data_IF_738872143986
#
_entry.id   IF_738872143986
#
_cell.length_a   1.000
_cell.length_b   1.000
_cell.length_c   1.000
_cell.angle_alpha   90.00
_cell.angle_beta   90.00
_cell.angle_gamma   90.00
#
_symmetry.space_group_name_H-M   'P 1'
#
loop_
_entity.id
_entity.type
_entity.pdbx_description
1 polymer ?
#
# COMPACT_ATOMS: atom_id res chain seq x y z
N UNK A 1 4.78 16.08 0.44
CA UNK A 1 3.71 15.09 0.36
C UNK A 1 2.76 16.49 0.64
N UNK A 2 1.44 16.42 -0.29
CA UNK A 2 0.35 17.14 -0.01
C UNK A 2 -0.75 16.74 0.91
N UNK A 3 -1.70 17.68 1.40
CA UNK A 3 -2.45 17.30 2.45
C UNK A 3 -3.63 16.14 2.61
N UNK A 4 -4.02 15.92 1.36
CA UNK A 4 -4.83 15.00 0.78
C UNK A 4 -3.74 13.79 1.50
N UNK A 5 -2.52 13.26 0.45
CA UNK A 5 -2.14 12.08 0.57
C UNK A 5 -1.60 12.25 2.09
N UNK A 6 -1.00 12.91 3.22
CA UNK A 6 -0.82 13.00 4.41
C UNK A 6 -2.22 12.43 5.24
N UNK A 7 -3.66 13.48 4.72
CA UNK A 7 -4.02 12.90 5.70
C UNK A 7 -5.16 11.34 5.40
N UNK A 8 -5.19 10.92 4.08
CA UNK A 8 -5.62 9.16 3.64
C UNK A 8 -4.53 8.52 4.17
N UNK A 9 -3.27 8.58 3.83
CA UNK A 9 -2.15 7.81 4.67
C UNK A 9 -2.14 7.99 6.08
N UNK A 10 -2.73 8.79 7.49
CA UNK A 10 -2.69 8.58 8.17
C UNK A 10 -3.70 7.74 8.88
N UNK A 11 -5.06 8.48 7.64
CA UNK A 11 -6.47 7.30 7.97
C UNK A 11 -6.07 5.73 7.71
N UNK A 12 -5.24 5.50 6.66
CA UNK A 12 -5.18 3.84 6.29
C UNK A 12 -4.06 3.73 7.83
N UNK A 13 -3.11 4.33 7.99
CA UNK A 13 -2.18 3.92 9.21
C UNK A 13 -3.22 3.71 10.64
N UNK A 14 -4.03 4.61 10.77
CA UNK A 14 -4.42 4.15 11.91
C UNK A 14 -5.68 3.14 12.25
N UNK A 15 -6.31 3.19 10.92
CA UNK A 15 -7.36 1.96 10.56
C UNK A 15 -6.63 0.46 10.81
N UNK A 16 -4.91 0.40 9.99
CA UNK A 16 -4.13 -0.98 10.11
C UNK A 16 -4.17 -1.03 11.77
N UNK A 17 -3.62 -0.15 12.52
CA UNK A 17 -2.87 -0.34 13.82
C UNK A 17 -4.67 -0.67 14.59
N UNK A 18 -5.65 0.02 14.12
CA UNK A 18 -6.57 -0.31 15.13
C UNK A 18 -7.47 -1.81 15.04
N UNK A 19 -7.24 -2.19 13.99
CA UNK A 19 -7.40 -3.71 13.94
C UNK A 19 -6.93 -4.77 13.95
N UNK A 20 -5.00 -4.28 14.53
CA UNK A 20 -4.56 -4.90 15.32
C UNK A 20 -5.23 -5.18 16.65
N UNK A 21 -5.51 -4.39 17.34
CA UNK A 21 -6.00 -4.63 18.46
C UNK A 21 -7.82 -4.71 18.83
N UNK A 22 -8.52 -4.27 18.10
CA UNK A 22 -10.15 -4.10 18.14
C UNK A 22 -10.61 -4.95 17.15
N UNK A 23 -11.55 -5.98 17.14
CA UNK A 23 -12.85 -5.86 15.95
C UNK A 23 -13.32 -5.04 15.32
N UNK A 24 -13.13 -4.42 14.85
CA UNK A 24 -14.05 -3.25 14.13
C UNK A 24 -15.22 -3.49 12.88
N UNK A 25 -16.48 -3.41 12.81
CA UNK A 25 -17.04 -3.99 11.92
C UNK A 25 -16.89 -3.06 10.76
N UNK A 26 -17.02 -3.94 9.32
CA UNK A 26 -16.76 -2.91 8.19
C UNK A 26 -15.41 -2.56 7.97
N UNK A 27 -14.21 -2.70 8.97
CA UNK A 27 -13.23 -2.16 8.60
C UNK A 27 -12.45 -2.45 7.76
N UNK A 28 -12.18 -4.03 7.20
CA UNK A 28 -11.75 -4.54 6.07
C UNK A 28 -12.44 -3.65 4.94
N UNK A 29 -13.84 -3.22 4.57
CA UNK A 29 -14.31 -2.35 3.60
C UNK A 29 -13.95 -0.81 3.45
N UNK A 30 -14.04 -0.13 4.86
CA UNK A 30 -13.30 1.03 4.88
C UNK A 30 -11.54 0.91 4.28
N UNK A 31 -11.01 0.14 5.19
CA UNK A 31 -9.54 -0.16 4.33
C UNK A 31 -9.14 -0.20 3.16
N UNK A 32 -10.21 -0.65 2.35
CA UNK A 32 -9.93 -1.04 1.22
C UNK A 32 -10.29 0.44 0.24
N UNK A 33 -11.30 1.13 0.96
CA UNK A 33 -12.13 1.98 -0.04
C UNK A 33 -11.00 3.36 0.05
N UNK A 34 -10.50 3.56 1.30
CA UNK A 34 -9.23 4.49 1.99
C UNK A 34 -8.44 3.80 0.97
N UNK A 35 -7.59 3.21 0.83
CA UNK A 35 -6.51 2.65 -0.03
C UNK A 35 -6.72 2.49 -1.35
N UNK A 36 -8.26 2.37 -2.32
CA UNK A 36 -8.38 3.01 -3.30
C UNK A 36 -8.31 4.20 -3.69
N UNK A 37 -9.03 5.11 -2.62
CA UNK A 37 -8.88 6.43 -2.48
C UNK A 37 -6.73 6.69 -3.28
N UNK A 38 -6.47 6.47 -2.43
CA UNK A 38 -5.13 6.59 -2.21
C UNK A 38 -4.02 5.60 -3.67
N UNK A 39 -4.24 4.61 -4.46
CA UNK A 39 -4.17 3.97 -5.08
C UNK A 39 -4.46 4.81 -6.51
N UNK A 40 -5.89 5.52 -6.46
CA UNK A 40 -6.11 6.78 -7.52
C UNK A 40 -5.27 7.85 -8.08
N UNK A 41 -5.34 8.16 -6.72
CA UNK A 41 -4.13 9.32 -6.24
C UNK A 41 -2.65 9.36 -6.90
N UNK A 42 -2.30 8.17 -7.15
CA UNK A 42 -1.02 7.81 -7.45
C UNK A 42 -1.07 7.49 -8.51
N UNK A 43 -1.77 6.57 -9.11
CA UNK A 43 -2.21 5.69 -10.50
C UNK A 43 -2.37 6.95 -11.49
N UNK A 44 -3.28 7.71 -11.21
CA UNK A 44 -4.06 8.84 -12.29
C UNK A 44 -3.42 10.12 -11.84
N UNK A 45 -3.69 10.57 -10.80
CA UNK A 45 -3.16 11.86 -10.83
C UNK A 45 -1.50 12.15 -10.38
N UNK A 46 -0.65 10.91 -10.43
CA UNK A 46 0.43 11.36 -9.92
C UNK A 46 1.25 12.28 -10.38
N UNK A 47 1.13 12.31 -11.91
CA UNK A 47 1.82 13.53 -12.90
C UNK A 47 1.99 14.87 -12.40
N UNK A 48 0.43 15.39 -12.08
CA UNK A 48 -0.15 16.37 -11.83
C UNK A 48 -0.01 16.69 -10.01
N UNK A 49 -0.31 15.29 -9.27
CA UNK A 49 0.44 15.57 -8.18
C UNK A 49 2.07 15.54 -7.21
N UNK A 50 3.12 15.31 -8.02
CA UNK A 50 4.37 15.72 -7.91
C UNK A 50 5.06 16.61 -8.41
N UNK A 51 4.11 16.95 -9.17
CA UNK A 51 4.60 18.38 -10.15
C UNK A 51 3.72 19.73 -9.35
N UNK A 52 3.03 19.52 -8.85
CA UNK A 52 2.31 20.50 -7.37
C UNK A 52 1.43 21.10 -8.77
N UNK A 53 1.24 20.53 -9.84
CA UNK A 53 0.20 21.51 -10.54
C UNK A 53 -1.77 21.05 -9.88
N UNK A 54 -2.52 22.28 -9.71
CA UNK A 54 -3.44 22.67 -9.42
C UNK A 54 -4.32 21.63 -10.17
N UNK A 55 -5.50 20.89 -9.94
CA UNK A 55 -6.64 19.73 -10.18
C UNK A 55 -7.68 20.69 -11.13
N UNK A 56 -7.49 22.10 -11.03
CA UNK A 56 -8.26 23.22 -11.41
C UNK A 56 -7.48 23.41 -12.90
N UNK A 57 -6.47 23.17 -13.05
CA UNK A 57 -5.67 23.66 -14.20
C UNK A 57 -5.27 22.38 -15.17
N UNK A 58 -5.91 20.64 -14.99
CA UNK A 58 -5.86 19.50 -15.13
C UNK A 58 -6.42 19.83 -17.02
N UNK A 59 -5.55 19.68 -18.18
CA UNK A 59 -5.75 20.13 -19.28
C UNK A 59 -4.66 21.15 -19.94
N UNK A 60 -4.62 22.47 -19.17
CA UNK A 60 -3.79 23.57 -19.37
C UNK A 60 -2.55 23.23 -20.06
N UNK A 61 -2.22 23.52 -21.19
CA UNK A 61 -1.08 23.31 -21.77
C UNK A 61 0.14 24.20 -21.45
N UNK A 62 -0.56 25.45 -20.41
CA UNK A 62 0.47 26.04 -19.86
C UNK A 62 1.09 25.77 -18.97
N UNK A 63 0.36 24.76 -17.68
CA UNK A 63 0.06 24.36 -16.83
C UNK A 63 1.43 23.31 -16.88
N UNK A 64 1.68 22.96 -18.54
CA UNK A 64 3.20 21.97 -18.54
C UNK A 64 4.30 22.69 -19.25
N UNK A 65 4.17 24.22 -19.33
CA UNK A 65 5.16 24.82 -19.65
C UNK A 65 6.60 24.98 -18.91
N UNK A 66 7.75 24.50 -19.10
CA UNK A 66 8.70 24.52 -18.53
C UNK A 66 8.98 22.82 -17.74
N UNK A 67 8.33 21.40 -17.97
CA UNK A 67 8.41 20.79 -17.63
C UNK A 67 8.82 19.45 -18.54
N UNK A 68 10.06 19.32 -18.50
CA UNK A 68 11.17 18.04 -19.43
C UNK A 68 10.18 16.90 -19.45
N UNK A 69 10.50 16.48 -20.38
CA UNK A 69 9.76 15.09 -21.05
C UNK A 69 10.39 14.10 -19.94
N UNK A 70 11.50 13.66 -19.47
CA UNK A 70 11.90 12.82 -18.62
C UNK A 70 11.42 13.29 -17.44
N UNK A 71 11.07 14.14 -16.89
CA UNK A 71 10.29 14.57 -15.81
C UNK A 71 8.75 14.37 -15.79
N UNK A 72 7.90 14.22 -16.80
CA UNK A 72 6.69 13.66 -17.08
C UNK A 72 6.75 12.02 -17.20
N UNK A 73 7.58 11.58 -18.11
CA UNK A 73 7.67 10.00 -17.86
C UNK A 73 8.50 9.55 -16.10
N UNK A 74 8.97 10.21 -15.71
CA UNK A 74 9.47 9.67 -14.33
C UNK A 74 8.45 9.76 -13.17
N UNK A 75 7.55 11.02 -13.59
CA UNK A 75 5.97 11.19 -12.84
C UNK A 75 5.49 10.17 -12.60
N UNK A 76 5.22 9.78 -14.12
CA UNK A 76 4.21 9.05 -14.08
C UNK A 76 4.45 7.42 -13.49
N UNK A 77 5.78 7.15 -14.07
CA UNK A 77 6.51 5.76 -13.53
C UNK A 77 6.54 5.84 -12.19
N UNK A 78 6.82 7.13 -11.50
CA UNK A 78 6.47 6.93 -9.90
C UNK A 78 5.66 6.78 -9.37
N UNK A 79 4.16 7.21 -10.21
CA UNK A 79 3.01 7.28 -9.52
C UNK A 79 2.16 6.14 -9.63
N UNK A 80 2.81 5.05 -10.82
CA UNK A 80 2.83 3.27 -10.38
C UNK A 80 3.50 3.04 -9.82
N UNK A 81 4.47 2.95 -9.65
CA UNK A 81 5.57 2.29 -8.23
C UNK A 81 4.64 2.75 -6.91
N UNK A 82 4.51 3.97 -6.55
CA UNK A 82 3.33 4.19 -5.42
C UNK A 82 2.12 3.68 -5.17
N UNK A 83 1.62 3.31 -6.58
CA UNK A 83 0.32 2.94 -6.05
C UNK A 83 0.60 1.47 -6.37
N UNK A 84 1.39 0.67 -6.92
CA UNK A 84 1.96 -0.98 -6.60
C UNK A 84 1.55 -1.31 -5.50
N UNK A 85 2.68 -0.42 -4.71
CA UNK A 85 3.55 -0.52 -3.70
C UNK A 85 2.10 -0.66 -2.51
N UNK A 86 1.07 0.83 -2.24
CA UNK A 86 0.38 1.23 -1.82
C UNK A 86 -1.01 -0.42 -1.56
N UNK A 87 -1.51 -0.94 -3.23
CA UNK A 87 -1.63 -2.20 -3.27
C UNK A 87 -1.19 -3.53 -2.32
N UNK A 88 0.08 -3.27 -2.92
CA UNK A 88 0.59 -4.50 -1.84
C UNK A 88 0.62 -4.58 -0.77
N UNK A 89 0.73 -3.46 0.21
CA UNK A 89 0.90 -2.92 1.41
C UNK A 89 -0.74 -3.63 1.84
N UNK A 90 -1.88 -3.22 1.08
CA UNK A 90 -3.41 -3.36 1.36
C UNK A 90 -3.25 -5.29 1.16
N UNK A 91 -3.00 -5.51 0.21
CA UNK A 91 -2.80 -7.10 0.22
C UNK A 91 -2.38 -8.03 1.39
N UNK A 92 -0.98 -7.75 1.58
CA UNK A 92 -0.59 -8.16 2.71
C UNK A 92 -1.43 -8.16 4.09
N UNK A 93 -1.60 -7.36 4.36
CA UNK A 93 -2.68 -7.01 5.20
C UNK A 93 -3.83 -7.41 5.47
N UNK A 94 -4.32 -7.68 4.60
CA UNK A 94 -5.45 -8.07 4.62
C UNK A 94 -5.23 -9.52 3.96
N UNK A 95 -4.22 -10.31 4.47
CA UNK A 95 -3.80 -11.91 3.81
C UNK A 95 -3.98 -12.05 2.52
N UNK A 96 -4.41 -11.29 1.53
CA UNK A 96 -5.12 -11.89 -0.07
C UNK A 96 -4.38 -12.72 -0.73
N UNK A 97 -4.55 -13.39 -1.00
CA UNK A 97 -3.37 -14.53 -2.28
C UNK A 97 -2.45 -13.08 -3.17
N UNK A 98 -1.00 -13.32 -3.11
CA UNK A 98 -0.23 -13.05 -3.53
C UNK A 98 0.66 -11.39 -3.38
N UNK A 99 0.12 -11.63 -2.05
CA UNK A 99 0.43 -10.25 -1.39
C UNK A 99 1.87 -9.50 -1.05
N UNK A 100 3.03 -10.52 -0.73
CA UNK A 100 3.98 -10.55 -0.27
C UNK A 100 4.92 -10.37 -1.90
N UNK A 101 3.84 -11.26 -2.76
CA UNK A 101 4.86 -10.89 -3.89
C UNK A 101 4.64 -9.99 -4.87
N UNK A 102 3.35 -8.95 -4.68
CA UNK A 102 2.84 -7.89 -5.17
C UNK A 102 3.41 -6.88 -4.53
N UNK A 103 3.64 -6.44 -3.37
CA UNK A 103 4.67 -5.79 -2.35
C UNK A 103 5.51 -5.69 -2.69
N UNK A 104 6.66 -6.87 -3.08
CA UNK A 104 8.09 -7.21 -3.24
C UNK A 104 8.07 -6.33 -4.63
N UNK A 105 7.24 -6.32 -5.30
CA UNK A 105 6.89 -5.75 -6.62
C UNK A 105 7.24 -4.57 -7.16
N UNK A 106 6.08 -3.89 -5.99
CA UNK A 106 6.05 -2.22 -5.71
C UNK A 106 7.31 -1.85 -5.13
N UNK A 107 7.92 -2.63 -4.09
CA UNK A 107 9.20 -2.22 -3.63
C UNK A 107 10.75 -2.34 -4.40
N UNK A 108 10.53 -3.17 -5.09
CA UNK A 108 11.54 -2.62 -6.49
C UNK A 108 11.38 -2.10 -7.31
N UNK A 109 9.59 -1.60 -7.85
CA UNK A 109 9.99 -0.32 -8.63
C UNK A 109 10.08 0.81 -7.79
N UNK A 110 9.92 1.06 -6.04
CA UNK A 110 10.25 1.91 -5.93
C UNK A 110 11.75 2.34 -6.02
N UNK A 111 12.87 1.12 -5.45
CA UNK A 111 13.95 1.29 -5.45
C UNK A 111 14.37 1.95 -6.23
N UNK A 112 13.87 1.50 -7.43
CA UNK A 112 14.90 2.04 -9.01
C UNK A 112 14.02 3.50 -9.25
N UNK A 113 12.90 4.33 -8.77
CA UNK A 113 12.74 5.66 -8.63
C UNK A 113 13.41 6.34 -7.42
N UNK A 114 13.91 5.61 -6.11
CA UNK A 114 14.50 6.15 -5.39
C UNK A 114 16.53 6.36 -5.65
N UNK A 115 17.03 5.50 -6.38
CA UNK A 115 17.72 5.41 -7.02
C UNK A 115 17.86 6.57 -8.40
N UNK A 116 16.99 6.76 -9.36
CA UNK A 116 16.74 7.86 -9.90
C UNK A 116 16.36 9.02 -9.42
N UNK A 117 16.11 9.36 -8.67
CA UNK A 117 15.99 10.32 -7.77
C UNK A 117 17.00 11.11 -7.42
N UNK A 118 17.54 10.62 -6.26
CA UNK A 118 18.94 10.23 -5.63
C UNK A 118 20.00 11.08 -6.69
N UNK A 119 19.74 10.04 -7.47
CA UNK A 119 21.31 10.70 -8.65
C UNK A 119 20.91 11.69 -9.50
N UNK A 120 19.99 12.05 -9.98
CA UNK A 120 19.17 13.23 -10.26
C UNK A 120 19.08 14.91 -9.43
N UNK A 121 19.08 14.51 -7.69
CA UNK A 121 19.45 15.77 -6.94
C UNK A 121 20.61 16.38 -7.27
N UNK A 122 22.16 15.11 -7.69
CA UNK A 122 23.61 15.16 -7.65
C UNK A 122 23.35 16.46 -9.00
N UNK A 123 22.72 15.54 -9.95
CA UNK A 123 23.23 15.83 -11.34
C UNK A 123 22.30 17.60 -11.92
N UNK A 124 20.90 17.72 -11.41
CA UNK A 124 20.10 18.56 -11.79
C UNK A 124 20.04 19.54 -10.47
N UNK A 125 20.58 20.49 -10.22
CA UNK A 125 20.14 21.13 -9.39
C UNK A 125 19.04 22.23 -8.99
N UNK A 126 18.48 22.84 -10.46
CA UNK A 126 17.41 23.32 -10.70
C UNK A 126 16.44 22.83 -10.19
N UNK A 127 16.07 20.98 -10.40
CA UNK A 127 15.05 20.17 -10.29
C UNK A 127 15.20 19.57 -9.24
N UNK A 128 16.21 19.73 -8.05
CA UNK A 128 16.78 19.05 -7.03
C UNK A 128 15.24 19.16 -5.98
N UNK A 129 14.28 20.37 -5.78
CA UNK A 129 13.57 20.20 -4.94
C UNK A 129 12.30 19.40 -5.01
N UNK A 130 11.84 19.10 -7.21
CA UNK A 130 10.97 17.98 -7.44
C UNK A 130 11.54 16.75 -6.30
N UNK A 131 12.88 16.49 -6.90
CA UNK A 131 13.23 15.31 -6.27
C UNK A 131 13.62 14.77 -4.95
N UNK A 132 13.91 15.75 -4.57
CA UNK A 132 13.71 15.95 -2.57
C UNK A 132 12.56 14.98 -2.16
N UNK A 133 11.26 16.11 -2.51
CA UNK A 133 10.04 15.23 -2.42
C UNK A 133 9.45 14.29 -3.11
N UNK A 134 9.97 13.86 -4.10
CA UNK A 134 9.96 12.54 -4.49
C UNK A 134 10.72 11.45 -3.84
N UNK A 135 11.60 11.29 -3.13
CA UNK A 135 12.75 10.72 -1.60
C UNK A 135 11.85 10.55 -0.77
N UNK A 136 11.15 11.44 -0.29
CA UNK A 136 10.70 11.92 1.01
C UNK A 136 8.95 10.65 0.72
N UNK A 137 8.62 11.13 -0.19
CA UNK A 137 7.57 10.39 -0.41
C UNK A 137 7.52 8.38 -0.73
N UNK A 138 8.58 8.21 -1.61
CA UNK A 138 8.82 6.91 -1.51
C UNK A 138 9.51 6.14 -0.02
N UNK A 139 10.66 7.08 0.34
CA UNK A 139 10.84 6.47 1.73
C UNK A 139 9.42 6.68 2.52
N UNK A 140 8.64 7.54 2.92
CA UNK A 140 7.47 7.29 4.17
C UNK A 140 6.66 5.74 3.43
N UNK A 141 6.23 5.72 2.33
CA UNK A 141 5.48 4.30 1.22
C UNK A 141 6.54 3.16 1.52
N UNK A 142 7.43 3.26 1.42
CA UNK A 142 8.97 2.38 1.17
C UNK A 142 9.20 1.36 2.68
N UNK A 143 9.27 2.45 4.01
CA UNK A 143 9.37 2.10 5.24
C UNK A 143 8.21 1.51 5.35
N UNK A 144 6.59 2.05 5.45
CA UNK A 144 5.65 0.97 5.80
C UNK A 144 5.50 -0.12 5.07
N UNK A 145 5.94 -0.45 3.59
CA UNK A 145 5.98 -1.70 2.75
C UNK A 145 6.87 -2.70 3.58
N UNK A 146 7.66 -2.03 3.65
CA UNK A 146 9.34 -3.06 3.95
C UNK A 146 9.32 -3.58 5.47
N UNK A 147 8.51 -3.13 6.38
CA UNK A 147 8.19 -3.21 7.88
C UNK A 147 7.25 -4.18 7.60
N UNK A 148 5.99 -4.12 6.95
CA UNK A 148 5.00 -5.02 6.96
C UNK A 148 5.04 -6.43 5.85
N UNK A 149 6.22 -6.24 4.63
CA UNK A 149 6.84 -7.64 4.45
C UNK A 149 7.60 -8.15 4.65
N UNK A 150 8.25 -7.70 6.48
CA UNK A 150 9.11 -8.19 7.10
C UNK A 150 8.51 -9.07 8.28
N UNK A 151 6.95 -9.18 8.45
CA UNK A 151 6.24 -9.46 9.05
C UNK A 151 5.61 -10.74 8.57
N UNK A 152 5.70 -12.07 9.39
CA UNK A 152 5.29 -13.42 8.49
C UNK A 152 3.48 -13.54 8.64
N UNK A 153 3.25 -13.99 7.96
CA UNK A 153 1.80 -13.42 7.70
C UNK A 153 1.39 -14.81 8.48
N UNK A 154 1.21 -15.48 9.33
CA UNK A 154 0.86 -15.97 10.42
C UNK A 154 0.86 -15.20 11.22
N UNK A 155 2.06 -14.38 11.96
CA UNK A 155 2.04 -13.39 12.95
C UNK A 155 1.17 -12.80 12.98
N UNK A 156 1.25 -11.73 11.50
CA UNK A 156 0.39 -10.44 11.42
C UNK A 156 -1.27 -11.26 11.40
N UNK A 157 -1.77 -12.84 11.15
CA UNK A 157 -2.53 -13.22 11.56
C UNK A 157 -3.07 -12.90 13.25
N UNK A 158 -1.98 -13.79 13.71
CA UNK A 158 -2.46 -14.00 15.11
C UNK A 158 -2.62 -12.48 15.37
N UNK A 159 -1.73 -11.29 15.75
CA UNK A 159 -2.36 -10.31 15.87
C UNK A 159 -3.15 -9.98 15.59
N UNK A 160 -3.87 -10.05 14.71
CA UNK A 160 -5.58 -9.75 14.18
C UNK A 160 -6.67 -10.76 15.50
N UNK A 161 -6.00 -11.73 15.47
CA UNK A 161 -7.13 -12.61 15.66
C UNK A 161 -6.95 -13.24 17.75
N UNK A 162 -6.87 -11.67 17.99
CA UNK A 162 -6.33 -11.58 19.78
C UNK A 162 -7.30 -12.66 20.44
N UNK A 163 -8.95 -12.53 19.49
CA UNK A 163 -10.11 -13.45 20.88
C UNK A 163 -10.60 -14.83 20.34
N UNK A 164 -9.87 -15.34 19.11
CA UNK A 164 -10.34 -16.21 18.54
C UNK A 164 -10.60 -17.23 18.57
N UNK A 165 -10.96 -18.30 18.82
CA UNK A 165 -11.22 -19.65 19.19
C UNK A 165 -10.19 -20.80 18.29
N UNK A 166 -9.71 -21.34 19.89
CA UNK A 166 -8.15 -21.48 18.95
C UNK A 166 -7.98 -22.85 18.47
N UNK A 167 -9.67 -23.96 17.96
CA UNK A 167 -9.55 -24.79 16.88
C UNK A 167 -9.62 -23.70 15.62
N UNK A 168 -10.22 -22.24 15.55
CA UNK A 168 -10.36 -21.78 14.42
C UNK A 168 -8.76 -21.25 13.83
N UNK A 169 -8.01 -20.76 14.90
CA UNK A 169 -6.56 -20.42 14.81
C UNK A 169 -5.64 -21.66 14.26
N UNK A 170 -5.83 -22.67 14.43
CA UNK A 170 -4.78 -23.55 14.08
C UNK A 170 -5.21 -23.88 12.89
N UNK A 171 -7.01 -24.52 12.50
CA UNK A 171 -6.95 -24.51 10.80
C UNK A 171 -6.51 -23.00 10.23
N UNK A 172 -6.70 -22.02 10.26
CA UNK A 172 -6.29 -20.95 9.64
C UNK A 172 -4.78 -20.84 9.32
N UNK A 173 -3.93 -21.33 10.30
CA UNK A 173 -2.27 -21.49 10.49
C UNK A 173 -2.28 -22.76 9.45
N UNK A 174 -2.68 -23.79 9.46
CA UNK A 174 -2.92 -24.91 8.99
C UNK A 174 -2.69 -24.24 6.89
N UNK A 175 -3.81 -24.25 7.13
CA UNK A 175 -4.04 -23.44 5.29
C UNK A 175 -3.17 -22.13 4.72
N UNK A 176 -2.30 -21.14 5.92
CA UNK A 176 -1.76 -20.61 5.31
C UNK A 176 -0.35 -21.37 5.44
N UNK A 177 -0.24 -22.47 5.46
CA UNK A 177 1.12 -23.10 5.41
C UNK A 177 0.82 -24.56 3.72
N UNK A 178 -0.01 -24.39 3.25
CA UNK A 178 -0.68 -24.89 2.53
C UNK A 178 -1.97 -24.73 1.90
N UNK A 179 -1.99 -23.94 0.98
CA UNK A 179 -3.02 -23.00 0.58
C UNK A 179 -4.18 -23.55 -0.64
N UNK A 180 -3.64 -24.53 -0.88
CA UNK A 180 -3.88 -25.52 -2.47
C UNK A 180 -4.47 -26.63 -1.78
N UNK A 181 -4.66 -26.81 -0.35
CA UNK A 181 -4.98 -28.09 -0.09
C UNK A 181 -6.97 -27.77 0.52
N UNK A 182 -7.41 -28.02 -0.69
CA UNK A 182 -9.28 -27.98 -0.61
C UNK A 182 -9.47 -28.90 0.88
N UNK A 183 -9.22 -29.78 1.49
CA UNK A 183 -9.45 -30.00 3.14
C UNK A 183 -9.13 -28.72 3.91
N UNK A 184 -7.78 -28.36 4.27
CA UNK A 184 -7.71 -27.31 4.77
C UNK A 184 -8.45 -26.07 5.06
N UNK A 185 -8.96 -25.72 3.45
CA UNK A 185 -10.08 -24.55 2.90
C UNK A 185 -11.23 -25.05 3.86
N UNK A 186 -11.79 -26.20 3.48
CA UNK A 186 -13.10 -27.04 4.00
C UNK A 186 -12.81 -26.37 6.11
N UNK A 187 -11.80 -27.04 6.27
CA UNK A 187 -11.56 -26.81 8.01
C UNK A 187 -12.10 -25.83 8.04
N UNK A 188 -11.18 -24.82 7.38
CA UNK A 188 -10.86 -23.14 8.06
C UNK A 188 -12.22 -22.72 7.92
N UNK A 189 -13.32 -22.75 6.79
CA UNK A 189 -14.42 -22.46 6.49
C UNK A 189 -15.47 -23.05 6.93
N UNK A 190 -15.14 -24.53 7.56
CA UNK A 190 -16.48 -24.49 9.20
C UNK A 190 -15.62 -24.21 9.67
N UNK A 191 -14.99 -23.85 11.00
CA UNK A 191 -14.11 -23.35 12.27
C UNK A 191 -14.59 -21.72 12.19
N UNK A 192 -14.59 -21.02 11.10
CA UNK A 192 -14.64 -19.92 10.75
C UNK A 192 -16.36 -19.83 10.89
N UNK A 193 -17.24 -20.61 10.19
CA UNK A 193 -19.00 -20.09 10.65
C UNK A 193 -19.33 -20.63 11.84
N UNK A 194 -18.68 -21.66 12.69
CA UNK A 194 -18.71 -21.79 14.24
C UNK A 194 -18.31 -20.62 15.14
N UNK A 195 -17.57 -20.20 14.71
CA UNK A 195 -17.14 -18.39 15.17
C UNK A 195 -18.54 -17.43 15.22
N UNK A 196 -19.00 -17.35 14.27
CA UNK A 196 -19.90 -16.44 14.00
C UNK A 196 -21.58 -16.86 14.13
N UNK A 197 -21.34 -18.34 14.50
CA UNK A 197 -22.89 -19.26 14.81
C UNK A 197 -22.64 -19.00 17.07
N UNK A 198 -21.56 -18.42 17.18
CA UNK A 198 -21.47 -18.79 18.57
C UNK A 198 -21.85 -17.31 19.04
N UNK A 199 -21.75 -16.14 18.54
CA UNK A 199 -22.07 -14.62 18.77
C UNK A 199 -23.32 -14.78 19.04
#
# INVERSE_FOLDING_TARGET
>A
MTKLEKTVGIIISMLMLSMLVIAIPFSNMLLTLSVLVLFLVYFFLGFWLFNNIPLTKIGNKEARSGISTMRIIGSICAGFALATTVIGILFVFMRWPYGHDNLSNGLKMLGVVLLISTIKIGITKAESSFYKRMILRVCIVGIVGLSLKMIPTVTLFEMKCHNCPEAYMEAEKALINDPDNLELQRKADEERRKMFEEE
#
